data_IF_563658208745
#
_entry.id   IF_563658208745
#
_cell.length_a   1.000
_cell.length_b   1.000
_cell.length_c   1.000
_cell.angle_alpha   90.00
_cell.angle_beta   90.00
_cell.angle_gamma   90.00
#
_symmetry.space_group_name_H-M   'P 1'
#
loop_
_entity.id
_entity.type
_entity.pdbx_description
1 polymer ?
#
# COMPACT_ATOMS: atom_id res chain seq x y z
N UNK A 1 19.42 26.30 12.80
CA UNK A 1 19.28 26.09 11.31
C UNK A 1 18.04 25.62 10.37
N UNK A 2 17.64 26.68 9.86
CA UNK A 2 16.55 26.55 8.71
C UNK A 2 16.65 24.95 7.60
N UNK A 3 16.10 23.94 7.87
CA UNK A 3 15.94 23.36 7.24
C UNK A 3 15.86 23.55 5.52
N UNK A 4 17.03 23.35 4.72
CA UNK A 4 16.58 23.82 3.73
C UNK A 4 15.73 22.73 3.07
N UNK A 5 14.59 23.20 2.34
CA UNK A 5 13.63 22.39 2.19
C UNK A 5 14.12 20.99 1.01
N UNK A 6 13.62 19.79 1.53
CA UNK A 6 14.37 18.49 0.52
C UNK A 6 13.43 18.72 -0.65
N UNK A 7 12.38 20.14 -0.65
CA UNK A 7 11.71 19.96 -2.19
C UNK A 7 12.63 21.06 -3.12
N UNK A 8 13.60 21.95 -2.62
CA UNK A 8 14.38 22.86 -3.00
C UNK A 8 15.67 22.37 -3.74
N UNK A 9 15.55 20.88 -4.52
CA UNK A 9 16.32 20.41 -5.19
C UNK A 9 15.26 20.13 -6.60
N UNK A 10 16.17 19.84 -7.76
CA UNK A 10 15.65 19.66 -8.99
C UNK A 10 15.65 17.91 -9.07
N UNK A 11 15.94 17.58 -8.28
CA UNK A 11 15.76 15.59 -7.89
C UNK A 11 14.45 15.16 -7.61
N UNK A 12 13.97 14.48 -8.50
CA UNK A 12 12.37 14.10 -8.43
C UNK A 12 12.37 12.29 -7.55
N UNK A 13 13.13 11.91 -6.96
CA UNK A 13 13.57 11.21 -6.01
C UNK A 13 13.96 11.79 -4.57
N UNK A 14 14.42 12.74 -4.38
CA UNK A 14 14.92 12.95 -3.58
C UNK A 14 13.08 13.92 -2.82
N UNK A 15 12.58 14.47 -3.72
CA UNK A 15 11.61 15.26 -3.68
C UNK A 15 10.10 14.26 -2.98
N UNK A 16 10.33 12.95 -3.71
CA UNK A 16 9.38 11.86 -3.60
C UNK A 16 9.70 11.07 -1.94
N UNK A 17 11.10 11.27 -1.71
CA UNK A 17 11.41 10.39 -0.63
C UNK A 17 11.19 11.49 0.51
N UNK A 18 10.72 12.60 0.41
CA UNK A 18 10.36 13.48 1.78
C UNK A 18 9.02 13.83 1.91
N UNK A 19 8.10 12.74 0.80
CA UNK A 19 6.66 12.62 0.82
C UNK A 19 6.67 11.00 1.47
N UNK A 20 7.19 10.38 0.62
CA UNK A 20 6.81 8.91 0.89
C UNK A 20 8.22 7.88 1.92
N UNK A 21 9.28 8.91 1.78
CA UNK A 21 10.41 7.75 2.69
C UNK A 21 10.22 7.80 4.17
N UNK A 22 8.97 7.81 4.83
CA UNK A 22 8.67 7.43 5.75
C UNK A 22 8.36 5.51 6.03
N UNK A 23 8.57 5.00 6.90
CA UNK A 23 8.09 3.07 6.84
C UNK A 23 6.85 3.38 7.10
N UNK A 24 5.77 4.02 7.67
CA UNK A 24 4.27 3.95 7.39
C UNK A 24 3.51 4.20 6.15
N UNK A 25 3.98 5.34 5.21
CA UNK A 25 3.66 5.48 3.93
C UNK A 25 3.24 4.16 2.95
N UNK A 26 4.52 3.33 2.60
CA UNK A 26 4.68 2.50 2.26
C UNK A 26 2.91 1.12 2.40
N UNK A 27 3.44 1.27 3.72
CA UNK A 27 2.60 0.00 4.35
C UNK A 27 1.05 0.33 4.35
N UNK A 28 0.71 1.67 4.30
CA UNK A 28 -0.56 2.66 4.27
C UNK A 28 -1.19 2.32 2.81
N UNK A 29 -0.27 2.66 2.24
CA UNK A 29 -0.39 2.80 0.82
C UNK A 29 -0.60 1.44 0.36
N UNK A 30 -0.10 0.09 0.64
CA UNK A 30 -0.17 -1.31 0.34
C UNK A 30 -1.59 -1.50 1.21
N UNK A 31 -2.08 -1.39 2.22
CA UNK A 31 -3.07 -1.35 2.72
C UNK A 31 -4.26 -0.93 1.77
N UNK A 32 -4.30 0.25 1.32
CA UNK A 32 -5.53 1.03 0.55
C UNK A 32 -5.58 0.28 -0.60
N UNK A 33 -4.30 -0.11 -1.49
CA UNK A 33 -4.77 -0.99 -2.42
C UNK A 33 -5.16 -2.49 -2.02
N UNK A 34 -5.30 -3.05 -1.25
CA UNK A 34 -5.30 -4.15 -0.68
C UNK A 34 -7.29 -3.97 -0.38
N UNK A 35 -7.88 -2.32 -0.41
CA UNK A 35 -9.26 -2.04 0.07
C UNK A 35 -9.19 -2.03 1.70
N UNK A 36 -8.32 -2.16 2.36
CA UNK A 36 -8.83 -1.54 3.58
C UNK A 36 -8.88 -0.09 3.71
N UNK A 37 -10.10 0.37 3.54
CA UNK A 37 -10.34 1.52 3.59
C UNK A 37 -10.49 2.59 4.97
N UNK A 38 -10.47 1.60 6.31
CA UNK A 38 -10.61 2.52 7.38
C UNK A 38 -9.82 2.32 8.14
N UNK A 39 -9.61 3.38 9.21
CA UNK A 39 -8.82 3.15 9.84
C UNK A 39 -7.98 2.35 10.61
N UNK A 40 -8.73 1.40 11.18
CA UNK A 40 -9.09 0.10 11.91
C UNK A 40 -7.58 -0.67 11.60
N UNK A 41 -8.58 -1.28 10.30
CA UNK A 41 -8.26 -2.21 9.44
C UNK A 41 -6.63 -2.09 9.08
N UNK A 42 -6.45 -0.39 8.57
CA UNK A 42 -4.88 -0.16 8.01
C UNK A 42 -3.95 -0.54 9.29
N UNK A 43 -4.44 0.16 10.58
CA UNK A 43 -3.74 -0.16 11.76
C UNK A 43 -3.41 -1.49 12.63
N UNK A 44 -4.14 -2.15 11.98
CA UNK A 44 -4.14 -3.69 12.30
C UNK A 44 -3.26 -4.17 11.44
N UNK A 45 -3.22 -3.96 10.43
CA UNK A 45 -2.33 -4.72 8.75
C UNK A 45 -0.70 -4.20 9.14
N UNK A 46 -0.75 -3.01 9.33
CA UNK A 46 0.57 -2.00 9.74
C UNK A 46 1.24 -2.40 10.82
N UNK A 47 0.45 -2.43 12.15
CA UNK A 47 1.49 -2.66 13.72
C UNK A 47 1.70 -1.44 13.89
N UNK A 48 1.60 -0.28 13.69
CA UNK A 48 1.74 1.68 13.84
C UNK A 48 1.34 1.53 14.94
N UNK A 49 1.46 2.41 15.71
CA UNK A 49 0.63 3.01 16.84
C UNK A 49 -0.75 3.97 15.95
N UNK A 50 -1.88 4.32 16.97
CA UNK A 50 -2.57 5.29 16.24
C UNK A 50 -2.32 6.55 15.72
N UNK A 51 -1.36 7.02 16.98
CA UNK A 51 -0.89 8.37 16.47
C UNK A 51 0.34 8.48 15.49
N UNK A 52 0.87 7.49 15.02
CA UNK A 52 1.91 7.13 14.08
C UNK A 52 0.76 7.04 12.65
N UNK A 53 0.06 5.96 12.50
CA UNK A 53 -0.59 5.65 11.43
C UNK A 53 -1.68 7.52 11.15
N UNK A 54 -2.70 7.94 12.52
CA UNK A 54 -3.26 8.79 12.03
C UNK A 54 -2.39 10.65 11.24
N UNK A 55 -1.12 10.67 11.76
CA UNK A 55 -0.32 11.36 11.84
C UNK A 55 0.16 11.26 10.74
N UNK A 56 0.30 10.21 9.75
CA UNK A 56 0.57 9.49 8.09
C UNK A 56 -0.61 9.84 7.37
N UNK A 57 -1.35 9.63 7.55
CA UNK A 57 -2.84 9.69 6.72
C UNK A 57 -2.82 10.81 6.59
N UNK A 58 -3.24 11.87 7.81
CA UNK A 58 -3.00 13.20 7.93
C UNK A 58 -2.08 13.77 6.43
N UNK A 59 -0.78 13.54 6.84
CA UNK A 59 0.29 14.12 5.72
C UNK A 59 -0.22 13.71 4.40
N UNK A 60 -0.63 12.37 4.16
CA UNK A 60 -0.87 12.19 2.82
C UNK A 60 -1.82 12.48 2.21
N UNK A 61 -3.03 12.74 3.35
CA UNK A 61 -3.98 14.12 2.38
C UNK A 61 -3.83 14.80 2.52
N UNK A 62 -2.49 16.02 2.94
CA UNK A 62 -2.52 17.26 2.78
C UNK A 62 -1.77 17.12 1.69
N UNK A 63 -0.39 16.48 0.98
CA UNK A 63 -0.17 15.78 0.11
C UNK A 63 -1.50 15.20 -0.98
N UNK A 64 -2.34 15.20 -1.20
CA UNK A 64 -3.00 15.05 -2.15
C UNK A 64 -3.37 13.49 -2.40
N UNK A 65 -2.68 12.18 -1.72
CA UNK A 65 -2.49 11.14 -2.41
C UNK A 65 -3.45 10.59 -1.54
N UNK A 66 -4.22 10.63 -0.72
CA UNK A 66 -5.08 10.08 -0.52
C UNK A 66 -6.42 11.15 0.17
N UNK A 67 -7.94 10.72 0.26
CA UNK A 67 -8.90 11.64 0.28
C UNK A 67 -9.22 10.99 1.57
N UNK A 68 -10.07 11.39 2.51
CA UNK A 68 -10.76 11.01 3.35
C UNK A 68 -12.26 11.01 3.35
N UNK A 69 -12.60 10.13 3.05
CA UNK A 69 -14.61 10.25 2.42
C UNK A 69 -15.52 9.58 3.70
N UNK A 70 -16.35 10.93 3.75
CA UNK A 70 -17.36 10.13 5.03
C UNK A 70 -18.25 9.17 4.19
N UNK A 71 -18.40 8.25 5.50
CA UNK A 71 -19.33 6.97 5.27
C UNK A 71 -20.92 6.62 5.80
N UNK A 72 -20.82 7.30 6.83
CA UNK A 72 -21.60 7.61 8.09
C UNK A 72 -21.53 8.63 8.42
N UNK A 73 -23.16 9.07 8.53
CA UNK A 73 -23.28 10.63 9.51
C UNK A 73 -23.42 10.42 10.69
N UNK A 74 -23.94 9.16 11.76
CA UNK A 74 -24.18 9.29 12.43
C UNK A 74 -23.94 7.43 13.29
N UNK A 75 -22.93 7.47 13.74
CA UNK A 75 -22.09 8.24 14.35
C UNK A 75 -20.99 8.59 12.84
N UNK A 76 -20.06 9.97 12.90
CA UNK A 76 -19.37 10.17 12.05
C UNK A 76 -18.33 8.98 11.68
N UNK A 77 -18.43 8.48 10.53
CA UNK A 77 -17.15 7.31 9.79
C UNK A 77 -16.65 7.64 9.00
N UNK A 78 -15.45 7.74 8.71
CA UNK A 78 -14.54 8.31 7.79
C UNK A 78 -13.69 6.95 7.14
N UNK A 79 -13.37 6.72 5.88
CA UNK A 79 -12.56 5.51 5.09
C UNK A 79 -11.64 6.96 4.29
N UNK A 80 -11.16 5.98 4.13
CA UNK A 80 -9.07 6.43 3.58
C UNK A 80 -9.22 5.74 1.99
N UNK A 81 -9.19 6.84 1.00
CA UNK A 81 -9.63 6.40 -0.65
C UNK A 81 -7.90 7.08 -0.86
N UNK A 82 -7.39 6.35 -2.28
CA UNK A 82 -6.43 6.73 -2.97
C UNK A 82 -6.77 7.65 -4.33
N UNK A 83 -6.15 8.86 -4.17
CA UNK A 83 -6.45 10.03 -5.14
C UNK A 83 -5.91 9.36 -6.63
N UNK A 84 -6.01 9.94 -7.75
CA UNK A 84 -5.20 9.80 -9.03
C UNK A 84 -3.74 9.90 -8.64
N UNK A 85 -3.23 10.90 -7.98
CA UNK A 85 -2.15 10.64 -7.55
C UNK A 85 -1.40 9.53 -6.69
N UNK A 86 -2.52 8.54 -5.61
CA UNK A 86 -1.83 7.81 -4.98
C UNK A 86 -2.39 6.58 -5.37
N UNK A 87 -3.05 6.36 -6.69
CA UNK A 87 -3.25 5.17 -7.89
C UNK A 87 -2.07 5.05 -8.81
N UNK A 88 -0.92 6.18 -8.92
CA UNK A 88 -0.09 6.35 -9.24
C UNK A 88 1.46 6.16 -8.46
N UNK A 89 0.93 5.52 -7.56
CA UNK A 89 2.31 5.14 -6.65
C UNK A 89 2.33 3.87 -7.06
N UNK A 90 1.36 3.30 -7.51
CA UNK A 90 1.41 1.71 -7.79
C UNK A 90 2.52 0.87 -8.43
N UNK A 91 3.33 1.53 -9.24
CA UNK A 91 4.33 0.89 -9.92
C UNK A 91 5.66 0.81 -9.03
N UNK A 92 5.58 1.73 -7.83
CA UNK A 92 6.61 1.64 -6.56
C UNK A 92 6.05 0.58 -5.62
N UNK A 93 5.04 -0.14 -5.41
CA UNK A 93 4.66 -1.48 -4.94
C UNK A 93 5.35 -2.27 -5.03
N UNK A 94 5.12 -2.17 -6.39
CA UNK A 94 5.15 -3.38 -7.57
C UNK A 94 6.88 -3.57 -8.04
N UNK A 95 7.61 -2.56 -7.24
CA UNK A 95 9.18 -2.76 -7.37
C UNK A 95 9.64 -3.05 -6.01
N UNK A 96 8.85 -2.44 -4.82
CA UNK A 96 9.31 -2.72 -3.82
C UNK A 96 8.59 -4.49 -3.11
N UNK A 97 8.14 -4.64 -4.08
CA UNK A 97 7.51 -5.83 -3.88
C UNK A 97 8.60 -7.08 -4.40
N UNK A 98 8.92 -6.85 -5.55
CA UNK A 98 9.44 -7.38 -6.11
C UNK A 98 11.19 -7.55 -5.58
N UNK A 99 11.58 -6.51 -5.15
CA UNK A 99 12.70 -6.47 -4.49
C UNK A 99 12.46 -7.35 -3.08
N UNK A 100 11.83 -7.29 -2.69
CA UNK A 100 11.47 -8.52 -1.24
C UNK A 100 11.52 -9.18 -1.91
N UNK A 101 10.66 -9.95 -3.01
CA UNK A 101 10.53 -11.61 -3.07
C UNK A 101 12.02 -11.79 -3.63
N UNK A 102 12.73 -11.19 -3.96
CA UNK A 102 14.05 -11.34 -4.81
C UNK A 102 14.82 -11.59 -3.24
N UNK A 103 14.98 -10.41 -2.22
CA UNK A 103 16.16 -10.64 -1.23
C UNK A 103 15.75 -10.75 -0.22
N UNK A 104 14.02 -10.90 0.44
CA UNK A 104 13.74 -11.04 2.02
C UNK A 104 13.41 -12.44 2.22
N UNK A 105 12.97 -13.01 1.06
CA UNK A 105 12.39 -14.22 1.47
C UNK A 105 12.80 -15.49 1.53
N UNK A 106 12.70 -16.28 2.14
CA UNK A 106 12.83 -18.06 2.12
C UNK A 106 12.90 -18.85 0.72
N UNK A 107 13.52 -19.71 0.12
CA UNK A 107 12.93 -20.80 -1.05
C UNK A 107 11.58 -21.35 -1.18
N UNK A 108 11.14 -21.82 0.36
CA UNK A 108 9.84 -22.40 0.83
C UNK A 108 8.71 -21.63 0.82
N UNK A 109 8.72 -20.09 0.96
CA UNK A 109 8.27 -19.05 0.79
C UNK A 109 7.27 -18.97 -0.28
N UNK A 110 6.19 -19.21 -0.40
CA UNK A 110 5.04 -19.10 -1.65
C UNK A 110 5.00 -17.07 -1.41
N UNK A 111 4.35 -16.89 -2.37
CA UNK A 111 4.08 -15.01 -2.76
C UNK A 111 2.93 -15.27 -1.65
N UNK A 112 3.16 -14.10 -0.92
CA UNK A 112 1.73 -13.42 -0.17
C UNK A 112 1.06 -12.86 -0.98
N UNK A 113 1.11 -12.52 -2.24
CA UNK A 113 0.01 -11.93 -3.00
C UNK A 113 0.21 -13.01 -4.62
N UNK A 114 -0.54 -13.36 -4.87
CA UNK A 114 -0.53 -13.95 -6.61
C UNK A 114 -1.30 -12.43 -7.76
N UNK A 115 -0.75 -12.13 -8.28
CA UNK A 115 -1.50 -10.95 -9.51
C UNK A 115 -1.03 -12.19 -10.28
N UNK A 116 -2.90 -11.93 -11.37
CA UNK A 116 -3.27 -12.04 -12.26
C UNK A 116 -3.51 -11.12 -13.25
N UNK A 117 -3.27 -11.16 -14.79
CA UNK A 117 -3.21 -10.00 -15.49
C UNK A 117 -4.48 -10.16 -16.21
N UNK A 118 -5.94 -9.36 -15.89
CA UNK A 118 -6.75 -9.47 -16.25
C UNK A 118 -7.27 -9.19 -17.87
N UNK A 119 -6.26 -8.93 -18.82
CA UNK A 119 -6.56 -9.11 -20.20
C UNK A 119 -5.72 -10.21 -21.02
N UNK A 120 -5.33 -11.37 -20.29
CA UNK A 120 -4.19 -12.16 -20.95
C UNK A 120 -4.70 -13.61 -20.15
N UNK A 121 -5.05 -13.33 -18.57
CA UNK A 121 -5.37 -14.30 -17.58
C UNK A 121 -4.70 -15.35 -17.26
N UNK A 122 -3.50 -14.48 -17.39
CA UNK A 122 -1.80 -15.11 -17.17
C UNK A 122 -1.56 -15.08 -15.73
N UNK A 123 -0.79 -15.30 -15.06
CA UNK A 123 0.23 -14.76 -14.23
C UNK A 123 0.78 -13.77 -14.57
N UNK A 124 0.73 -12.56 -13.70
CA UNK A 124 1.71 -10.96 -13.98
C UNK A 124 2.89 -11.22 -13.53
N UNK A 125 3.21 -11.99 -12.97
CA UNK A 125 4.93 -11.74 -12.41
C UNK A 125 4.92 -10.96 -11.27
N UNK A 126 6.60 -10.32 -11.46
CA UNK A 126 6.87 -9.34 -10.25
C UNK A 126 7.55 -7.80 -11.26
N UNK A 127 7.08 -7.79 -12.12
CA UNK A 127 7.81 -6.57 -12.65
C UNK A 127 6.41 -5.46 -13.15
N UNK A 128 6.68 -4.37 -13.77
CA UNK A 128 5.85 -3.66 -13.82
C UNK A 128 5.14 -3.76 -15.76
N UNK A 129 5.51 -4.44 -15.95
CA UNK A 129 5.04 -5.99 -17.62
C UNK A 129 4.84 -7.01 -17.31
N UNK A 130 3.80 -7.24 -17.62
CA UNK A 130 3.53 -8.41 -17.58
C UNK A 130 4.26 -9.90 -18.29
N UNK A 131 4.79 -10.95 -17.26
CA UNK A 131 5.75 -11.79 -18.08
C UNK A 131 5.02 -12.79 -19.22
N UNK A 132 3.53 -12.99 -19.22
CA UNK A 132 3.64 -13.94 -20.20
C UNK A 132 2.79 -13.23 -20.78
N UNK A 133 2.56 -11.72 -21.34
CA UNK A 133 2.19 -11.36 -22.51
C UNK A 133 2.74 -10.00 -23.09
N UNK A 134 4.21 -9.38 -22.18
CA UNK A 134 4.56 -8.44 -22.48
C UNK A 134 3.98 -6.96 -22.72
N UNK A 135 2.42 -7.04 -21.86
CA UNK A 135 1.85 -5.60 -22.25
C UNK A 135 2.50 -5.21 -20.67
N UNK A 136 2.56 -3.81 -20.63
CA UNK A 136 2.57 -3.04 -19.40
C UNK A 136 1.15 -3.06 -17.88
N UNK A 137 0.97 -3.14 -17.09
CA UNK A 137 0.56 -3.50 -16.21
C UNK A 137 0.38 -2.34 -15.11
N UNK A 138 -1.00 -1.79 -15.01
CA UNK A 138 -1.45 -1.30 -14.36
C UNK A 138 -2.54 -2.02 -12.69
N UNK A 139 -2.35 -1.18 -12.11
CA UNK A 139 -3.56 -1.37 -10.52
C UNK A 139 -4.57 -2.18 -10.92
N UNK A 140 -5.52 -1.63 -11.96
CA UNK A 140 -6.89 -1.87 -12.59
C UNK A 140 -6.77 -2.97 -13.31
N UNK A 141 -5.44 -3.35 -13.80
CA UNK A 141 -5.22 -4.10 -14.85
C UNK A 141 -5.26 -6.18 -14.10
N UNK A 142 -4.86 -5.97 -12.68
CA UNK A 142 -4.58 -7.20 -12.03
C UNK A 142 -5.89 -7.71 -11.30
N UNK A 143 -6.12 -8.50 -10.85
CA UNK A 143 -6.74 -9.43 -10.16
C UNK A 143 -5.85 -9.71 -8.59
N UNK A 144 -6.30 -9.48 -7.49
CA UNK A 144 -5.29 -9.80 -6.53
C UNK A 144 -5.29 -11.23 -5.60
N UNK A 145 -5.09 -12.37 -6.14
CA UNK A 145 -5.78 -13.39 -5.00
C UNK A 145 -4.34 -13.68 -3.43
N UNK A 146 -4.73 -13.47 -2.29
CA UNK A 146 -4.38 -13.79 -0.96
C UNK A 146 -3.54 -15.46 -1.11
N UNK A 147 -2.25 -15.97 -0.54
CA UNK A 147 -1.97 -16.72 -0.21
C UNK A 147 -2.94 -17.48 1.08
N UNK A 148 -3.45 -18.79 1.33
CA UNK A 148 -3.77 -19.13 2.37
C UNK A 148 -3.11 -18.60 3.47
N UNK A 149 -1.82 -19.14 3.76
CA UNK A 149 -1.18 -18.64 4.79
C UNK A 149 -1.26 -16.87 5.47
N UNK A 150 -1.16 -16.27 3.99
CA UNK A 150 -1.29 -14.59 4.33
C UNK A 150 -2.25 -13.92 4.75
N UNK A 151 -3.61 -15.14 4.04
CA UNK A 151 -4.75 -14.62 4.69
C UNK A 151 -4.76 -14.66 6.08
N UNK A 152 -4.54 -15.92 6.28
CA UNK A 152 -5.03 -16.47 7.85
C UNK A 152 -3.92 -15.37 9.25
N UNK A 153 -3.13 -15.06 8.63
CA UNK A 153 -1.89 -13.99 9.27
C UNK A 153 -2.66 -12.99 9.53
N UNK A 154 -2.82 -12.09 8.46
CA UNK A 154 -4.23 -11.21 8.16
C UNK A 154 -5.37 -11.00 9.36
N UNK A 155 -6.24 -12.41 9.25
CA UNK A 155 -6.93 -13.08 9.86
C UNK A 155 -6.68 -12.61 11.72
N UNK A 156 -5.40 -13.52 11.56
CA UNK A 156 -5.03 -13.30 13.08
C UNK A 156 -4.93 -12.28 13.85
N UNK A 157 -3.78 -11.06 12.63
CA UNK A 157 -3.41 -9.30 12.92
C UNK A 157 -4.88 -9.03 13.37
N UNK A 158 -6.05 -9.00 12.83
CA UNK A 158 -7.49 -8.37 12.79
C UNK A 158 -8.35 -9.10 14.35
N UNK A 159 -8.19 -10.32 14.50
CA UNK A 159 -8.75 -10.51 15.90
C UNK A 159 -7.75 -9.74 16.77
N UNK A 160 -6.49 -9.87 17.10
CA UNK A 160 -5.37 -9.59 18.08
C UNK A 160 -5.84 -8.28 17.96
N UNK A 161 -5.96 -7.27 17.31
CA UNK A 161 -6.36 -6.13 17.46
C UNK A 161 -7.77 -5.79 17.68
N UNK A 162 -8.33 -6.33 17.69
CA UNK A 162 -10.02 -6.44 18.28
C UNK A 162 -9.75 -6.69 19.76
N UNK A 163 -9.41 -7.81 20.24
CA UNK A 163 -8.63 -7.59 21.32
C UNK A 163 -8.28 -7.04 22.61
N UNK A 164 -7.05 -6.16 21.54
CA UNK A 164 -6.30 -5.30 22.26
C UNK A 164 -7.08 -3.79 22.89
N UNK A 165 -8.50 -3.79 22.47
CA UNK A 165 -9.22 -2.42 22.60
C UNK A 165 -10.10 -2.73 23.36
#
# INVERSE_FOLDING_TARGET
MEKESVLDTLCPVARSEAVVGDRWTVLILRELFMRSYRFEEIQAQTGGTPQMIASRLKSLEAEGIVERRRYSERPPRHEYHLTEKGEAFYPVILALRAWGETWMKSPDEGRAVQYTHLTCGKPAGLGPVCESCGKPISRKDLSAALNPAYQRERDERWEAFKHSR
#
